data_IF_412277291102
#
_entry.id   IF_412277291102
#
_cell.length_a   1.000
_cell.length_b   1.000
_cell.length_c   1.000
_cell.angle_alpha   90.00
_cell.angle_beta   90.00
_cell.angle_gamma   90.00
#
_symmetry.space_group_name_H-M   'P 1'
#
loop_
_entity.id
_entity.type
_entity.pdbx_description
1 polymer ?
#
# COMPACT_ATOMS: atom_id res chain seq x y z
N UNK A 1 -2.98 -6.58 -12.62
CA UNK A 1 -3.64 -6.03 -11.53
C UNK A 1 -3.63 -5.42 -10.62
N UNK A 2 -3.18 -4.20 -10.19
CA UNK A 2 -2.89 -4.14 -8.69
C UNK A 2 -3.83 -3.25 -7.91
N UNK A 3 -4.18 -4.16 -6.73
CA UNK A 3 -5.34 -3.10 -5.86
C UNK A 3 -4.39 -1.52 -5.39
N UNK A 4 -5.23 -0.52 -5.63
CA UNK A 4 -4.71 0.53 -4.80
C UNK A 4 -5.98 0.79 -4.08
N UNK A 5 -6.43 1.53 -2.87
CA UNK A 5 -7.36 1.72 -1.75
C UNK A 5 -7.68 3.10 -2.76
N UNK A 6 -9.09 3.49 -3.12
CA UNK A 6 -9.47 4.16 -4.08
C UNK A 6 -8.85 5.44 -3.66
N UNK A 7 -9.07 6.45 -4.62
CA UNK A 7 -8.48 7.81 -4.62
C UNK A 7 -9.33 9.16 -3.97
N UNK A 8 -8.70 9.74 -2.98
CA UNK A 8 -9.80 10.68 -2.36
C UNK A 8 -10.40 11.73 -2.83
N UNK A 9 -9.73 12.21 -3.80
CA UNK A 9 -11.43 13.48 -5.10
C UNK A 9 -12.19 12.75 -5.79
N UNK A 10 -12.11 11.68 -5.40
CA UNK A 10 -13.65 10.77 -6.36
C UNK A 10 -14.07 10.22 -5.58
N UNK A 11 -14.29 9.89 -4.30
CA UNK A 11 -14.71 9.19 -3.24
C UNK A 11 -15.42 9.88 -1.92
N UNK A 12 -14.99 11.31 -1.67
CA UNK A 12 -15.07 11.92 -0.50
C UNK A 12 -14.54 11.46 0.69
N UNK A 13 -13.13 10.80 0.62
CA UNK A 13 -12.13 10.60 1.34
C UNK A 13 -11.39 11.65 1.97
N UNK A 14 -11.47 11.50 3.11
CA UNK A 14 -10.61 12.33 4.09
C UNK A 14 -10.04 11.76 5.16
N UNK A 15 -8.79 12.49 6.02
CA UNK A 15 -8.46 12.02 6.96
C UNK A 15 -9.40 11.81 8.07
N UNK A 16 -10.82 13.24 8.44
CA UNK A 16 -11.64 12.66 8.69
C UNK A 16 -12.82 12.02 8.73
N UNK A 17 -12.52 11.59 7.52
CA UNK A 17 -13.84 11.03 6.37
C UNK A 17 -12.92 9.79 5.93
N UNK A 18 -12.58 8.66 6.73
CA UNK A 18 -11.57 7.37 5.76
C UNK A 18 -12.75 6.92 4.88
N UNK A 19 -14.11 6.44 5.56
CA UNK A 19 -14.68 5.53 4.60
C UNK A 19 -15.08 6.28 3.90
N UNK A 20 -14.81 7.73 3.21
CA UNK A 20 -15.86 7.87 2.21
C UNK A 20 -17.12 8.03 2.18
N UNK A 21 -17.67 8.44 0.65
CA UNK A 21 -18.83 8.65 0.81
C UNK A 21 -19.58 7.23 0.39
N UNK A 22 -20.49 6.78 1.26
CA UNK A 22 -20.78 5.30 1.13
C UNK A 22 -22.05 5.46 0.11
N UNK A 23 -22.59 6.34 -0.13
CA UNK A 23 -23.60 6.69 -1.68
C UNK A 23 -23.37 5.34 -2.60
N UNK A 24 -21.77 6.09 -3.03
CA UNK A 24 -21.05 5.35 -4.03
C UNK A 24 -20.90 3.89 -3.82
N UNK A 25 -21.33 3.41 -4.75
CA UNK A 25 -21.22 1.75 -4.86
C UNK A 25 -19.72 1.43 -4.49
N UNK A 26 -18.89 1.68 -5.52
CA UNK A 26 -17.44 1.59 -6.08
C UNK A 26 -16.65 1.96 -4.32
N UNK A 27 -17.39 3.12 -3.43
CA UNK A 27 -16.79 3.29 -2.02
C UNK A 27 -17.18 1.68 -1.04
N UNK A 28 -18.09 1.75 -0.94
CA UNK A 28 -19.14 0.54 -0.74
C UNK A 28 -17.88 -1.01 -0.70
N UNK A 29 -17.46 -1.53 -1.80
CA UNK A 29 -17.08 -2.32 -2.54
C UNK A 29 -15.68 -1.99 -1.87
N UNK A 30 -15.18 -0.96 -1.45
CA UNK A 30 -13.62 -0.95 -1.61
C UNK A 30 -13.49 -0.96 0.44
N UNK A 31 -14.63 -0.49 1.15
CA UNK A 31 -14.39 -0.97 2.55
C UNK A 31 -14.85 -2.07 3.02
N UNK A 32 -15.43 -2.79 2.26
CA UNK A 32 -15.83 -4.23 2.25
C UNK A 32 -14.54 -4.82 2.15
N UNK A 33 -13.63 -4.74 1.25
CA UNK A 33 -12.47 -5.25 0.22
C UNK A 33 -11.65 -5.21 1.46
N UNK A 34 -11.67 -4.30 2.20
CA UNK A 34 -10.53 -3.81 3.18
C UNK A 34 -10.87 -5.03 4.40
N UNK A 35 -12.24 -5.13 4.92
CA UNK A 35 -12.53 -6.14 5.57
C UNK A 35 -12.30 -7.79 5.49
N UNK A 36 -12.06 -7.82 4.46
CA UNK A 36 -11.31 -8.72 3.82
C UNK A 36 -9.97 -8.89 3.94
N UNK A 37 -9.38 -8.29 3.52
CA UNK A 37 -7.97 -8.09 3.63
C UNK A 37 -7.71 -8.26 5.32
N UNK A 38 -8.55 -7.34 6.48
CA UNK A 38 -8.06 -7.69 7.58
C UNK A 38 -8.33 -9.11 7.98
N UNK A 39 -9.42 -9.55 7.64
CA UNK A 39 -9.63 -11.25 7.75
C UNK A 39 -8.73 -12.12 7.95
N UNK A 40 -8.10 -12.06 6.73
CA UNK A 40 -7.09 -12.68 6.00
C UNK A 40 -6.06 -12.48 6.75
N UNK A 41 -5.42 -11.22 7.04
CA UNK A 41 -4.22 -10.51 8.15
C UNK A 41 -4.63 -11.49 9.01
N UNK A 42 -5.61 -11.31 10.26
CA UNK A 42 -6.00 -12.34 11.28
C UNK A 42 -5.84 -13.45 11.26
N UNK A 43 -6.18 -14.13 10.43
CA UNK A 43 -6.10 -15.65 10.03
C UNK A 43 -4.55 -15.96 9.85
N UNK A 44 -3.77 -15.93 8.85
CA UNK A 44 -2.36 -15.26 8.90
C UNK A 44 -1.89 -15.41 10.10
N UNK A 45 -1.99 -14.19 10.76
CA UNK A 45 -1.48 -13.85 11.93
C UNK A 45 -1.93 -14.96 13.20
N UNK A 46 -2.79 -15.35 13.29
CA UNK A 46 -3.19 -16.49 14.30
C UNK A 46 -2.72 -17.77 13.76
N UNK A 47 -2.26 -18.20 12.66
CA UNK A 47 -1.67 -19.15 12.16
C UNK A 47 -0.46 -19.27 12.16
N UNK A 48 0.44 -18.17 12.89
CA UNK A 48 2.18 -17.86 12.94
C UNK A 48 2.50 -17.60 11.10
N UNK A 49 1.96 -17.40 10.51
CA UNK A 49 1.86 -16.61 9.23
C UNK A 49 2.05 -15.24 8.74
N UNK A 50 3.55 -14.55 8.25
CA UNK A 50 3.58 -13.56 8.09
C UNK A 50 3.07 -12.83 7.30
N UNK A 51 2.31 -12.18 7.16
CA UNK A 51 1.47 -11.06 6.49
C UNK A 51 1.95 -9.66 5.66
N UNK A 52 2.53 -9.52 4.76
CA UNK A 52 2.53 -7.94 4.36
C UNK A 52 1.21 -6.86 3.58
N UNK A 53 1.53 -6.01 4.07
CA UNK A 53 -0.06 -4.80 3.57
C UNK A 53 0.96 -4.09 2.54
N UNK A 54 1.09 -3.80 1.27
CA UNK A 54 1.54 -3.12 0.38
C UNK A 54 0.09 -2.17 0.09
N UNK A 55 0.81 -0.41 -0.20
CA UNK A 55 0.11 0.29 -0.34
C UNK A 55 0.85 1.73 -0.91
N UNK A 56 0.28 2.69 -1.70
CA UNK A 56 0.96 3.38 -1.58
C UNK A 56 1.36 4.35 -0.71
N UNK A 57 2.29 5.22 0.12
CA UNK A 57 2.50 6.02 1.30
C UNK A 57 1.04 7.17 1.39
N UNK A 58 0.52 7.92 0.18
CA UNK A 58 -0.20 8.40 0.48
C UNK A 58 -1.69 8.17 0.85
N UNK A 59 -1.62 6.85 0.80
CA UNK A 59 -3.18 6.42 0.88
C UNK A 59 -3.60 6.69 2.04
N UNK A 60 -5.33 6.60 2.32
CA UNK A 60 -5.93 6.85 3.81
C UNK A 60 -5.94 5.28 4.50
N UNK A 61 -5.25 4.05 4.29
CA UNK A 61 -5.72 3.10 4.43
C UNK A 61 -5.57 2.81 6.06
N UNK A 62 -4.04 3.63 5.85
CA UNK A 62 -3.43 3.01 7.51
C UNK A 62 -4.34 4.27 8.63
N UNK A 63 -5.35 5.01 8.12
CA UNK A 63 -5.98 5.86 8.86
C UNK A 63 -7.21 5.10 9.46
N UNK A 64 -7.49 3.98 8.57
CA UNK A 64 -8.71 3.03 8.93
C UNK A 64 -9.02 2.37 9.88
N UNK A 65 -9.73 2.57 11.11
CA UNK A 65 -9.33 2.19 12.38
C UNK A 65 -9.30 0.72 12.63
N UNK A 66 -10.65 -0.09 11.87
CA UNK A 66 -10.06 -1.18 11.95
C UNK A 66 -9.04 -1.86 12.00
N UNK A 67 -8.44 -1.55 10.78
CA UNK A 67 -7.45 -2.41 10.42
C UNK A 67 -6.34 -2.06 11.19
N UNK A 68 -6.18 -0.65 11.33
CA UNK A 68 -5.30 0.35 12.68
C UNK A 68 -4.94 -0.30 13.76
N UNK A 69 -6.47 -0.94 13.91
CA UNK A 69 -6.24 -1.62 15.38
C UNK A 69 -5.57 -3.04 15.50
N UNK A 70 -5.92 -3.79 14.38
CA UNK A 70 -5.78 -4.96 14.06
C UNK A 70 -4.05 -4.59 13.65
N UNK A 71 -3.58 -3.86 13.34
CA UNK A 71 -1.86 -3.86 12.86
C UNK A 71 -1.17 -3.09 14.11
N UNK A 72 -1.76 -2.76 15.41
CA UNK A 72 -1.40 -2.71 16.26
C UNK A 72 -0.76 -3.95 17.29
N UNK A 73 -2.31 -4.28 16.98
CA UNK A 73 -2.58 -6.07 17.98
C UNK A 73 -1.36 -6.64 17.42
N UNK A 74 -1.04 -6.56 15.73
CA UNK A 74 -0.36 -7.48 16.11
C UNK A 74 1.18 -7.45 15.84
N UNK A 75 1.37 -6.20 16.64
CA UNK A 75 2.74 -5.38 16.27
C UNK A 75 3.30 -5.33 15.21
N UNK A 76 2.25 -4.83 13.86
CA UNK A 76 2.78 -5.23 12.53
C UNK A 76 3.85 -3.53 12.78
N UNK A 77 4.58 -3.67 11.74
CA UNK A 77 5.78 -2.62 11.80
C UNK A 77 5.97 -2.47 10.20
N UNK A 78 6.08 -0.97 10.21
CA UNK A 78 5.68 0.06 8.63
C UNK A 78 6.68 0.12 8.30
N UNK A 79 7.35 -0.21 6.79
CA UNK A 79 8.17 -0.11 5.70
C UNK A 79 7.91 0.90 5.17
N UNK A 80 8.64 2.11 4.96
CA UNK A 80 8.73 3.02 3.55
C UNK A 80 9.30 2.80 2.69
N UNK A 81 9.34 2.38 1.14
CA UNK A 81 10.02 2.27 0.54
C UNK A 81 10.07 2.65 -0.60
N UNK A 82 11.57 3.29 -1.11
CA UNK A 82 11.18 4.03 -2.16
C UNK A 82 12.20 3.10 -3.40
N UNK A 83 10.86 2.96 -4.30
CA UNK A 83 10.97 2.48 -5.43
C UNK A 83 12.12 2.81 -6.20
N UNK A 84 12.70 3.94 -6.66
CA UNK A 84 13.46 3.99 -7.14
C UNK A 84 15.08 3.60 -6.68
N UNK A 85 15.08 3.30 -5.01
CA UNK A 85 16.21 2.68 -4.49
C UNK A 85 16.69 1.27 -5.35
N UNK A 86 15.07 0.91 -6.18
CA UNK A 86 15.73 -0.51 -6.17
C UNK A 86 15.44 -0.50 -8.46
N UNK A 87 15.83 0.48 -8.85
CA UNK A 87 15.43 0.76 -10.10
C UNK A 87 14.52 1.16 -10.67
N UNK A 88 13.14 1.76 -9.66
CA UNK A 88 12.23 2.68 -10.51
C UNK A 88 12.59 3.45 -11.34
N UNK A 89 12.31 4.22 -12.12
CA UNK A 89 12.49 5.35 -12.35
C UNK A 89 11.22 6.87 -11.84
N UNK A 90 10.99 6.40 -11.04
CA UNK A 90 9.54 7.19 -9.76
C UNK A 90 11.15 7.15 -8.22
N UNK A 91 10.79 7.98 -7.64
CA UNK A 91 10.84 8.30 -6.29
C UNK A 91 9.57 8.11 -5.62
N UNK A 92 8.92 7.29 -6.13
CA UNK A 92 7.90 6.79 -5.58
C UNK A 92 7.78 5.78 -4.35
N UNK A 93 6.96 6.07 -3.15
CA UNK A 93 7.31 5.56 -1.93
C UNK A 93 6.41 4.63 -1.96
N UNK A 94 6.43 3.76 -1.36
CA UNK A 94 5.36 2.55 -1.07
C UNK A 94 5.79 2.17 0.74
N UNK A 95 4.46 2.65 1.25
CA UNK A 95 4.60 1.78 2.72
C UNK A 95 4.03 0.40 2.45
N UNK A 96 4.84 -0.15 3.33
CA UNK A 96 4.71 -1.77 3.57
C UNK A 96 4.34 -1.94 5.51
N UNK A 97 3.24 -2.43 5.82
CA UNK A 97 2.82 -2.76 6.87
C UNK A 97 2.93 -4.22 6.82
N UNK A 98 3.76 -5.02 7.51
CA UNK A 98 4.33 -6.53 7.93
C UNK A 98 4.18 -6.83 9.25
N UNK A 99 4.00 -8.22 9.11
CA UNK A 99 4.35 -8.75 10.77
C UNK A 99 5.98 -10.10 10.69
N UNK A 100 6.51 -9.61 9.15
CA UNK A 100 7.73 -10.42 9.00
C UNK A 100 9.33 -9.42 9.36
N UNK A 101 9.88 -10.37 10.55
CA UNK A 101 10.63 -10.05 11.23
C UNK A 101 12.06 -9.02 10.24
N UNK A 102 11.80 -10.34 9.16
CA UNK A 102 13.39 -9.79 7.98
C UNK A 102 12.82 -8.68 6.84
N UNK A 103 11.71 -8.58 6.84
CA UNK A 103 11.34 -7.35 5.86
C UNK A 103 11.95 -5.87 6.55
N UNK A 104 12.15 -5.91 7.43
CA UNK A 104 12.58 -4.63 7.94
C UNK A 104 14.36 -3.99 6.79
N UNK A 105 15.12 -5.07 6.85
CA UNK A 105 16.20 -5.06 5.71
C UNK A 105 15.26 -4.29 4.16
N UNK A 106 14.24 -4.14 3.96
CA UNK A 106 14.01 -3.31 2.98
C UNK A 106 13.91 -1.88 3.13
N UNK A 107 13.84 -1.45 4.10
CA UNK A 107 14.13 -0.04 4.79
C UNK A 107 15.63 0.75 4.53
N UNK A 108 15.45 0.92 2.77
CA UNK A 108 16.48 2.10 2.35
C UNK A 108 16.73 3.15 2.09
N UNK A 109 17.41 4.38 2.48
CA UNK A 109 17.07 5.53 1.73
C UNK A 109 17.93 5.13 0.64
N UNK A 110 17.31 6.33 -0.55
CA UNK A 110 17.66 6.63 -1.57
C UNK A 110 18.77 7.63 -1.46
N UNK A 111 20.05 6.52 -1.85
CA UNK A 111 20.88 7.39 -1.98
C UNK A 111 21.25 8.74 -2.66
N UNK A 112 21.66 10.00 -2.98
CA UNK A 112 21.63 11.35 -3.31
C UNK A 112 22.41 10.74 -4.52
N UNK A 113 23.27 9.76 -4.35
CA UNK A 113 23.76 9.70 -6.07
C UNK A 113 22.88 9.20 -6.92
N UNK A 114 21.85 8.18 -6.20
CA UNK A 114 21.17 7.47 -6.83
C UNK A 114 19.78 8.42 -7.61
N UNK A 115 19.63 9.46 -6.65
CA UNK A 115 18.71 10.36 -7.08
C UNK A 115 19.08 11.25 -7.98
N UNK A 116 20.19 12.21 -8.03
CA UNK A 116 20.65 12.55 -8.71
C UNK A 116 20.57 11.76 -10.30
N UNK A 117 20.84 10.69 -10.33
CA UNK A 117 21.11 9.53 -11.55
C UNK A 117 19.68 9.61 -12.11
N UNK A 118 18.46 10.05 -11.02
CA UNK A 118 17.47 9.14 -11.68
C UNK A 118 16.78 10.89 -12.51
N UNK A 119 16.81 12.00 -11.97
CA UNK A 119 16.51 13.06 -12.23
C UNK A 119 16.92 13.31 -13.78
N UNK A 120 17.75 13.23 -14.43
CA UNK A 120 18.12 13.38 -15.82
C UNK A 120 17.09 11.96 -16.71
N UNK A 121 16.77 10.78 -16.20
CA UNK A 121 16.26 9.96 -16.60
C UNK A 121 14.68 10.00 -16.97
N UNK A 122 14.20 10.89 -15.71
CA UNK A 122 12.90 11.31 -15.94
C UNK A 122 12.98 12.63 -17.32
N UNK A 123 13.39 13.55 -16.89
CA UNK A 123 13.16 14.83 -18.40
C UNK A 123 14.16 13.85 -19.96
N UNK A 124 14.35 12.98 -19.67
CA UNK A 124 15.27 12.36 -21.42
C UNK A 124 13.95 11.48 -21.45
N UNK A 125 13.36 10.95 -21.26
CA UNK A 125 11.79 10.07 -21.09
C UNK A 125 10.54 10.21 -21.73
N UNK A 126 10.38 12.17 -21.70
CA UNK A 126 9.48 12.87 -21.87
C UNK A 126 8.02 12.46 -21.11
N UNK A 127 8.05 11.71 -19.79
CA UNK A 127 7.26 10.97 -19.27
C UNK A 127 6.06 12.30 -18.75
N UNK A 128 4.50 11.88 -19.16
CA UNK A 128 3.82 13.04 -18.27
C UNK A 128 3.39 11.89 -16.96
N UNK A 129 3.95 12.23 -15.82
CA UNK A 129 3.16 11.83 -14.47
C UNK A 129 2.23 12.67 -14.41
N UNK A 130 2.31 13.56 -14.31
CA UNK A 130 1.21 14.79 -14.03
C UNK A 130 1.26 15.19 -14.70
N UNK A 131 -0.73 15.63 -14.94
CA UNK A 131 -1.12 16.57 -15.28
C UNK A 131 -2.07 17.50 -14.48
N UNK A 132 -1.37 19.29 -14.97
CA UNK A 132 -2.45 20.26 -14.43
C UNK A 132 -3.39 20.70 -15.93
N UNK A 133 -4.54 21.21 -15.09
CA UNK A 133 -5.86 21.65 -15.54
C UNK A 133 -6.50 22.32 -15.07
N UNK A 134 -6.97 23.46 -15.50
CA UNK A 134 -7.76 24.73 -15.10
C UNK A 134 -10.00 24.21 -15.06
N UNK A 135 -9.97 23.98 -14.35
CA UNK A 135 -11.51 23.73 -14.53
C UNK A 135 -12.35 25.04 -14.59
N UNK A 136 -12.47 25.01 -16.21
CA UNK A 136 -13.52 26.10 -16.81
C UNK A 136 -14.57 26.88 -15.86
N UNK A 137 -15.24 26.26 -15.37
CA UNK A 137 -16.22 26.12 -14.19
C UNK A 137 -15.85 27.32 -12.89
N UNK A 138 -14.62 26.46 -12.52
CA UNK A 138 -13.96 27.26 -10.90
C UNK A 138 -12.85 27.73 -11.20
N UNK A 139 -11.91 27.93 -12.49
CA UNK A 139 -11.17 28.71 -12.29
C UNK A 139 -9.74 27.98 -11.61
N UNK A 140 -10.23 26.70 -10.79
CA UNK A 140 -8.65 26.26 -9.79
C UNK A 140 -8.32 24.89 -10.63
N UNK A 141 -7.11 25.51 -10.58
CA UNK A 141 -5.97 24.45 -11.10
C UNK A 141 -6.14 23.50 -10.27
N UNK A 142 -6.51 22.39 -11.39
CA UNK A 142 -6.54 20.93 -10.70
C UNK A 142 -5.61 19.84 -11.15
N UNK A 143 -5.24 18.89 -10.23
CA UNK A 143 -4.30 18.46 -10.63
C UNK A 143 -4.54 16.54 -10.74
N UNK A 144 -4.30 15.82 -11.80
CA UNK A 144 -4.37 14.87 -12.39
C UNK A 144 -3.22 13.96 -12.79
N UNK A 145 -3.68 12.74 -12.65
CA UNK A 145 -1.94 11.69 -13.11
C UNK A 145 -2.36 11.99 -14.45
N UNK A 146 -1.25 12.12 -15.32
CA UNK A 146 -0.63 12.33 -16.64
C UNK A 146 -0.93 10.26 -16.87
N UNK A 147 -0.46 10.52 -18.91
CA UNK A 147 -0.62 9.51 -19.61
C UNK A 147 0.42 7.98 -18.73
N UNK A 148 1.67 8.22 -18.02
CA UNK A 148 2.51 8.07 -18.22
C UNK A 148 2.56 7.60 -16.14
N UNK A 149 1.71 7.76 -15.62
CA UNK A 149 1.50 7.46 -13.81
C UNK A 149 1.69 6.52 -13.94
N UNK A 150 0.94 5.40 -14.55
CA UNK A 150 1.03 3.74 -14.64
C UNK A 150 2.12 3.54 -14.60
N UNK A 151 3.37 3.57 -15.27
CA UNK A 151 4.51 3.21 -15.59
C UNK A 151 5.22 3.46 -14.02
N UNK A 152 4.75 4.30 -13.65
CA UNK A 152 5.87 4.80 -12.14
C UNK A 152 5.25 3.66 -11.16
N UNK A 153 3.96 3.07 -11.38
CA UNK A 153 3.85 2.13 -10.74
C UNK A 153 3.93 0.26 -10.84
N UNK A 154 4.83 0.32 -11.64
CA UNK A 154 5.52 -1.07 -11.96
C UNK A 154 6.19 -1.06 -10.66
N UNK A 155 6.27 -2.74 -10.17
CA UNK A 155 7.44 -3.16 -9.12
C UNK A 155 8.69 -3.19 -9.70
N UNK A 156 9.94 -2.57 -9.36
CA UNK A 156 11.13 -2.38 -10.29
C UNK A 156 11.70 -4.14 -9.70
N UNK A 157 12.18 -4.30 -10.76
CA UNK A 157 12.56 -5.87 -10.43
C UNK A 157 13.56 -6.24 -9.33
N UNK A 158 14.29 -5.15 -9.44
CA UNK A 158 15.18 -4.93 -7.61
C UNK A 158 14.49 -5.45 -6.48
N UNK A 159 13.56 -4.95 -6.31
CA UNK A 159 12.90 -5.38 -5.10
C UNK A 159 12.65 -6.83 -5.20
N UNK A 160 12.03 -7.12 -6.38
CA UNK A 160 11.67 -8.60 -6.17
C UNK A 160 12.83 -9.67 -5.80
N UNK A 161 13.91 -8.84 -6.27
CA UNK A 161 15.00 -9.89 -6.20
C UNK A 161 15.26 -9.80 -4.42
N UNK A 162 15.20 -8.64 -4.18
CA UNK A 162 15.48 -8.55 -2.83
C UNK A 162 14.41 -9.13 -1.84
N UNK A 163 13.48 -9.30 -1.96
CA UNK A 163 12.73 -9.98 -1.20
C UNK A 163 12.88 -11.10 -1.29
N UNK A 164 13.09 -11.85 -2.44
CA UNK A 164 13.35 -12.80 -2.54
C UNK A 164 14.74 -13.48 -1.93
N UNK A 165 15.89 -12.70 -1.75
CA UNK A 165 17.07 -13.28 -0.96
C UNK A 165 16.63 -13.24 0.55
N UNK A 166 15.89 -12.45 0.84
CA UNK A 166 15.30 -12.02 2.02
C UNK A 166 14.46 -13.54 2.66
N UNK A 167 13.40 -13.80 2.00
CA UNK A 167 13.10 -15.19 2.00
C UNK A 167 13.69 -16.55 2.26
N UNK A 168 14.41 -16.40 1.21
CA UNK A 168 15.56 -17.59 1.13
C UNK A 168 16.55 -17.69 2.59
N UNK A 169 16.62 -16.84 2.86
CA UNK A 169 17.54 -16.54 4.20
C UNK A 169 17.12 -16.96 5.72
N UNK A 170 15.59 -16.36 5.60
CA UNK A 170 14.69 -16.79 6.63
C UNK A 170 14.01 -17.82 6.75
N UNK A 171 13.18 -18.02 5.75
CA UNK A 171 11.85 -18.74 5.70
C UNK A 171 12.93 -20.45 5.54
N UNK A 172 12.56 -20.83 6.35
CA UNK A 172 12.86 -22.63 6.53
C UNK A 172 11.36 -23.08 5.78
N UNK A 173 11.44 -23.69 4.98
CA UNK A 173 10.33 -24.45 3.79
C UNK A 173 10.03 -25.93 5.11
N UNK A 174 9.06 -25.97 5.59
CA UNK A 174 8.62 -27.26 6.59
C UNK A 174 8.54 -26.49 7.73
N UNK A 175 7.14 -26.19 8.01
CA UNK A 175 5.81 -27.17 9.02
C UNK A 175 4.01 -27.03 8.49
N UNK A 176 3.52 -28.18 8.42
CA UNK A 176 2.74 -27.72 8.59
C UNK A 176 1.51 -27.14 9.45
N UNK A 177 0.30 -26.12 8.75
CA UNK A 177 -0.26 -25.20 9.82
C UNK A 177 -1.02 -26.42 10.63
N UNK A 178 -1.23 -25.71 12.03
CA UNK A 178 -1.90 -25.96 12.69
C UNK A 178 -2.91 -25.78 13.32
N UNK A 179 -4.28 -26.83 13.10
CA UNK A 179 -5.78 -26.73 13.06
C UNK A 179 -5.78 -25.64 13.99
N UNK A 180 -6.99 -25.36 13.75
CA UNK A 180 -7.57 -24.42 14.57
C UNK A 180 -8.78 -23.89 14.58
N UNK A 181 -10.10 -24.18 15.95
CA UNK A 181 -11.23 -23.75 16.08
C UNK A 181 -11.52 -22.28 15.97
N UNK A 182 -12.59 -21.65 14.96
CA UNK A 182 -12.17 -20.43 14.80
C UNK A 182 -13.98 -20.47 15.56
N UNK A 183 -13.39 -19.88 16.90
CA UNK A 183 -14.58 -19.10 17.51
C UNK A 183 -15.06 -17.71 17.22
N UNK A 184 -16.43 -17.51 16.79
CA UNK A 184 -17.04 -16.23 16.04
C UNK A 184 -17.46 -15.64 17.14
N UNK A 185 -16.42 -14.62 17.89
CA UNK A 185 -16.84 -13.44 17.98
C UNK A 185 -17.67 -12.62 16.73
N UNK A 186 -18.80 -12.25 16.76
CA UNK A 186 -19.75 -11.44 16.20
C UNK A 186 -19.42 -10.15 16.18
N UNK A 187 -18.90 -10.02 15.78
CA UNK A 187 -18.31 -8.03 15.56
C UNK A 187 -19.20 -7.15 14.91
N UNK A 188 -20.44 -7.81 15.00
CA UNK A 188 -21.77 -6.98 14.66
C UNK A 188 -22.75 -6.07 15.86
N UNK A 189 -21.27 -5.24 15.96
CA UNK A 189 -21.91 -3.73 17.09
C UNK A 189 -22.57 -2.96 16.18
N UNK A 190 -23.64 -2.30 15.69
CA UNK A 190 -24.21 -1.41 15.47
C UNK A 190 -23.66 -0.50 13.96
N UNK A 191 -23.95 -0.83 13.06
CA UNK A 191 -23.57 0.70 11.95
C UNK A 191 -25.35 0.23 11.88
N UNK A 192 -25.83 1.36 12.67
CA UNK A 192 -27.43 2.43 12.65
C UNK A 192 -26.82 3.85 12.17
#
# INVERSE_FOLDING_TARGET
>A
NTWVWLSRSTTGRSRTRVRGNRHFKKVRRANRLIRRVQYLCEYCFRRGIHYAIEQPNSTLLWHYAPLEAMLRRHKARAISIPLGAFGSLSEKRVAIYTTAPYLDQLGCSLDPVRRERLAPLRSSLDLEIVRKFVCSKSGEVKVAGGKDLSKTSEYPVGLGLKVGELLKKHVKVEQPLPEMDLEFHDLDGSDS
#
